data_IF_441265245284
#
_entry.id   IF_441265245284
#
_cell.length_a   1.000
_cell.length_b   1.000
_cell.length_c   1.000
_cell.angle_alpha   90.00
_cell.angle_beta   90.00
_cell.angle_gamma   90.00
#
_symmetry.space_group_name_H-M   'P 1'
#
loop_
_entity.id
_entity.type
_entity.pdbx_description
1 polymer ?
#
# COMPACT_ATOMS: atom_id res chain seq x y z
N UNK A 1 -8.13 -0.53 29.13
CA UNK A 1 -7.86 -2.41 28.90
C UNK A 1 -6.76 -2.46 27.76
N UNK A 2 -6.21 -3.54 27.60
CA UNK A 2 -5.14 -4.08 26.08
C UNK A 2 -5.86 -4.72 25.72
N UNK A 3 -6.09 -4.85 24.46
CA UNK A 3 -6.21 -5.70 23.24
C UNK A 3 -5.19 -5.97 22.34
N UNK A 4 -5.07 -6.56 21.70
CA UNK A 4 -3.68 -6.94 20.20
C UNK A 4 -4.17 -6.92 19.19
N UNK A 5 -3.74 -5.83 18.19
CA UNK A 5 -3.99 -5.71 16.99
C UNK A 5 -2.89 -5.56 15.79
N UNK A 6 -2.90 -5.99 14.54
CA UNK A 6 -2.06 -6.03 14.03
C UNK A 6 -1.48 -4.87 13.21
N UNK A 7 -0.46 -4.49 13.33
CA UNK A 7 0.57 -3.49 12.15
C UNK A 7 0.58 -3.34 10.54
N UNK A 8 0.18 -2.90 9.99
CA UNK A 8 0.77 -3.18 8.51
C UNK A 8 1.43 -1.80 8.09
N UNK A 9 1.87 -1.57 7.05
CA UNK A 9 2.64 -0.51 6.12
C UNK A 9 1.36 -0.60 5.10
N UNK A 10 0.50 0.13 4.77
CA UNK A 10 -0.48 -0.05 3.63
C UNK A 10 0.23 0.07 2.48
N UNK A 11 1.11 0.65 2.10
CA UNK A 11 1.77 0.94 0.75
C UNK A 11 2.58 -0.49 0.81
N UNK A 12 3.02 -0.98 1.65
CA UNK A 12 3.94 -2.34 0.85
C UNK A 12 2.81 -3.39 0.80
N UNK A 13 1.79 -3.29 1.87
CA UNK A 13 0.87 -4.60 1.50
C UNK A 13 -0.20 -4.25 0.05
N UNK A 14 -0.16 -2.93 -0.50
CA UNK A 14 -0.61 -2.98 -1.95
C UNK A 14 0.52 -3.25 -2.75
N UNK A 15 1.67 -3.08 -2.83
CA UNK A 15 2.90 -3.41 -3.69
C UNK A 15 3.10 -4.77 -3.77
N UNK A 16 2.98 -5.33 -1.99
CA UNK A 16 3.08 -7.05 -2.24
C UNK A 16 1.66 -7.86 -3.06
N UNK A 17 0.96 -7.34 -3.00
CA UNK A 17 -0.41 -7.91 -3.42
C UNK A 17 -0.55 -8.14 -4.80
N UNK A 18 0.80 -6.32 -5.39
CA UNK A 18 0.78 -6.52 -7.00
C UNK A 18 1.79 -7.55 -7.50
N UNK A 19 3.00 -7.26 -6.76
CA UNK A 19 3.53 -8.63 -6.84
C UNK A 19 3.39 -9.87 -6.87
N UNK A 20 2.65 -9.97 -5.88
CA UNK A 20 1.81 -11.79 -5.60
C UNK A 20 1.53 -12.03 -7.52
N UNK A 21 0.35 -10.91 -7.40
CA UNK A 21 -0.51 -11.19 -8.87
C UNK A 21 0.39 -11.35 -10.01
N UNK A 22 1.20 -10.70 -10.23
CA UNK A 22 2.58 -10.89 -11.21
C UNK A 22 2.86 -11.79 -11.26
N UNK A 23 3.42 -12.62 -9.99
CA UNK A 23 4.17 -13.77 -10.33
C UNK A 23 2.95 -15.17 -10.55
N UNK A 24 2.14 -14.90 -10.28
CA UNK A 24 0.67 -15.23 -10.66
C UNK A 24 0.42 -15.17 -12.19
N UNK A 25 1.10 -14.33 -12.87
CA UNK A 25 0.96 -13.84 -14.41
C UNK A 25 0.21 -13.08 -14.47
N UNK A 26 0.01 -12.13 -13.89
CA UNK A 26 -1.22 -10.71 -14.20
C UNK A 26 -0.06 -9.72 -14.46
N UNK A 27 -0.55 -9.14 -15.32
CA UNK A 27 0.25 -8.05 -16.16
C UNK A 27 -0.44 -6.47 -15.71
N UNK A 28 0.63 -6.01 -14.97
CA UNK A 28 0.87 -4.59 -13.47
C UNK A 28 0.97 -3.66 -13.90
N UNK A 29 0.13 -2.79 -14.19
CA UNK A 29 0.60 -1.52 -15.17
C UNK A 29 0.32 -0.92 -14.57
N UNK A 30 1.37 -0.12 -13.12
CA UNK A 30 1.54 1.31 -13.13
C UNK A 30 1.88 2.57 -14.12
N UNK A 31 1.17 3.69 -13.92
CA UNK A 31 1.10 4.77 -14.53
C UNK A 31 0.10 4.60 -15.75
N UNK A 32 -0.87 4.07 -15.43
CA UNK A 32 -1.60 3.57 -16.58
C UNK A 32 -3.39 4.00 -16.26
N UNK A 33 -3.81 4.53 -17.43
CA UNK A 33 -5.18 5.21 -16.85
C UNK A 33 -5.81 4.64 -18.13
N UNK A 34 -7.32 3.70 -17.63
CA UNK A 34 -8.05 3.33 -18.15
C UNK A 34 -9.02 4.66 -19.22
N UNK A 35 -9.00 5.14 -19.96
CA UNK A 35 -9.58 6.10 -20.73
C UNK A 35 -10.56 6.16 -21.50
N UNK A 36 -10.79 4.55 -22.13
CA UNK A 36 -12.08 4.31 -22.78
C UNK A 36 -12.41 2.59 -21.93
N UNK A 37 -13.66 2.47 -22.25
CA UNK A 37 -14.79 1.61 -22.39
C UNK A 37 -15.49 1.15 -23.03
N UNK A 38 -15.74 0.03 -24.22
CA UNK A 38 -16.83 -0.08 -25.12
C UNK A 38 -16.97 -1.41 -25.07
N UNK A 39 -18.30 -1.49 -24.56
CA UNK A 39 -19.05 -3.29 -24.72
C UNK A 39 -19.03 -3.50 -26.53
N UNK A 40 -17.63 -4.85 -26.69
CA UNK A 40 -17.69 -5.64 -28.10
C UNK A 40 -19.05 -6.39 -27.96
N UNK A 41 -18.53 -7.45 -29.15
CA UNK A 41 -19.51 -8.73 -29.04
C UNK A 41 -18.75 -9.61 -27.83
N UNK A 42 -19.03 -10.00 -26.98
CA UNK A 42 -18.53 -11.18 -25.47
C UNK A 42 -17.48 -10.24 -24.71
N UNK A 43 -16.90 -9.10 -25.11
CA UNK A 43 -16.09 -8.64 -24.27
C UNK A 43 -15.53 -7.01 -24.60
N UNK A 44 -15.29 -6.60 -23.38
CA UNK A 44 -15.00 -4.88 -23.62
C UNK A 44 -13.44 -4.58 -24.15
N UNK A 45 -13.50 -3.69 -24.76
CA UNK A 45 -12.39 -2.88 -25.57
C UNK A 45 -12.16 -2.09 -24.61
N UNK A 46 -11.54 -2.08 -23.85
CA UNK A 46 -10.57 -1.67 -23.51
C UNK A 46 -9.34 -0.21 -23.86
N UNK A 47 -9.14 0.92 -23.71
CA UNK A 47 -8.38 1.78 -24.03
C UNK A 47 -7.72 2.22 -22.59
N UNK A 48 -6.72 2.08 -22.75
CA UNK A 48 -5.85 2.24 -21.90
C UNK A 48 -4.45 3.41 -22.48
N UNK A 49 -4.39 4.58 -21.61
CA UNK A 49 -3.20 5.25 -22.22
C UNK A 49 -1.98 5.13 -20.69
N UNK A 50 -0.93 5.25 -21.05
CA UNK A 50 0.19 5.50 -20.19
C UNK A 50 0.59 6.80 -19.98
N UNK A 51 0.90 7.29 -19.00
CA UNK A 51 0.50 8.31 -17.98
C UNK A 51 1.80 9.42 -18.41
N UNK A 52 3.19 8.83 -18.98
CA UNK A 52 4.32 9.57 -19.31
C UNK A 52 4.71 10.19 -20.88
N UNK A 53 3.95 8.66 -21.87
CA UNK A 53 4.14 9.00 -22.78
C UNK A 53 3.02 9.16 -23.80
N UNK A 54 1.78 9.05 -23.22
CA UNK A 54 0.41 9.49 -23.91
C UNK A 54 0.18 8.53 -24.63
N UNK A 55 0.72 7.25 -24.61
CA UNK A 55 0.54 6.55 -25.99
C UNK A 55 -0.66 5.74 -25.64
N UNK A 56 -1.57 5.36 -26.27
CA UNK A 56 -2.86 4.69 -26.05
C UNK A 56 -2.54 3.13 -26.60
N UNK A 57 -2.99 2.22 -25.88
CA UNK A 57 -3.35 0.76 -26.26
C UNK A 57 -4.96 0.37 -25.81
N UNK A 58 -4.81 -0.85 -26.29
CA UNK A 58 -5.82 -1.69 -26.83
C UNK A 58 -6.07 -2.59 -26.30
N UNK A 59 -7.04 -3.21 -25.27
CA UNK A 59 -6.61 -4.60 -24.66
C UNK A 59 -8.38 -5.19 -24.72
N UNK A 60 -8.36 -5.81 -24.82
CA UNK A 60 -9.87 -7.09 -24.61
C UNK A 60 -9.68 -7.76 -23.07
N UNK A 61 -11.03 -7.48 -23.07
CA UNK A 61 -11.58 -8.13 -21.60
C UNK A 61 -12.85 -8.95 -21.44
N UNK A 62 -12.73 -10.11 -20.67
CA UNK A 62 -13.76 -10.98 -20.65
C UNK A 62 -14.93 -10.41 -19.72
N UNK A 63 -14.33 -9.51 -18.71
CA UNK A 63 -14.65 -9.00 -17.61
C UNK A 63 -14.28 -7.71 -17.11
N UNK A 64 -14.58 -6.69 -16.43
CA UNK A 64 -14.15 -5.18 -15.93
C UNK A 64 -14.59 -5.59 -14.52
N UNK A 65 -13.47 -5.40 -13.43
CA UNK A 65 -13.58 -5.04 -12.18
C UNK A 65 -13.24 -3.61 -12.09
N UNK A 66 -14.34 -2.80 -11.73
CA UNK A 66 -14.42 -1.36 -11.13
C UNK A 66 -13.84 -1.17 -9.90
N UNK A 67 -12.39 -1.15 -9.59
CA UNK A 67 -11.95 -0.96 -8.01
C UNK A 67 -11.38 0.44 -7.70
N UNK A 68 -11.90 1.04 -8.45
CA UNK A 68 -11.27 2.29 -8.46
C UNK A 68 -11.36 3.42 -7.04
N UNK A 69 -11.96 2.81 -5.63
CA UNK A 69 -11.59 3.21 -4.45
C UNK A 69 -12.88 4.79 -4.45
N UNK A 70 -12.23 5.79 -4.22
CA UNK A 70 -13.10 6.93 -4.14
C UNK A 70 -13.65 7.21 -5.39
N UNK A 71 -12.58 6.95 -6.52
CA UNK A 71 -12.79 7.02 -7.96
C UNK A 71 -13.82 6.61 -8.47
N UNK A 72 -14.44 5.22 -7.98
CA UNK A 72 -15.41 4.51 -8.45
C UNK A 72 -16.87 5.26 -9.17
N UNK A 73 -17.45 6.19 -8.69
CA UNK A 73 -18.48 7.05 -9.05
C UNK A 73 -17.41 7.72 -10.61
N UNK A 74 -16.88 8.31 -10.17
CA UNK A 74 -16.15 9.33 -11.22
C UNK A 74 -15.89 8.65 -12.31
N UNK A 75 -15.31 7.27 -12.32
CA UNK A 75 -15.06 6.58 -13.67
C UNK A 75 -16.56 6.03 -14.20
N UNK A 76 -17.07 5.57 -13.34
CA UNK A 76 -18.64 5.45 -14.02
C UNK A 76 -19.05 6.56 -15.08
N UNK A 77 -19.57 7.62 -14.64
CA UNK A 77 -19.41 8.73 -15.24
C UNK A 77 -18.73 8.82 -16.31
N UNK A 78 -17.73 9.25 -16.51
CA UNK A 78 -16.43 9.66 -17.51
C UNK A 78 -16.43 8.32 -18.12
N UNK A 79 -16.89 6.89 -18.61
CA UNK A 79 -16.62 5.74 -19.35
C UNK A 79 -18.08 5.64 -20.05
N UNK A 80 -18.81 5.76 -19.16
CA UNK A 80 -20.32 5.78 -19.75
C UNK A 80 -21.21 6.14 -19.49
N UNK A 81 -20.76 7.99 -19.11
CA UNK A 81 -22.23 9.15 -19.20
C UNK A 81 -23.65 9.07 -18.35
N UNK A 82 -23.31 8.21 -17.50
CA UNK A 82 -24.35 7.46 -16.23
C UNK A 82 -24.02 8.08 -15.08
N UNK A 83 -25.24 8.48 -14.16
CA UNK A 83 -25.03 8.38 -12.85
C UNK A 83 -24.66 7.03 -12.36
N UNK A 84 -23.87 7.21 -11.24
CA UNK A 84 -23.83 6.18 -10.64
C UNK A 84 -24.98 5.29 -10.14
N UNK A 85 -24.78 3.93 -10.01
CA UNK A 85 -26.37 3.14 -8.76
C UNK A 85 -26.21 3.85 -7.91
N UNK A 86 -25.29 3.47 -7.34
CA UNK A 86 -25.35 4.36 -5.89
C UNK A 86 -24.47 5.49 -5.58
N UNK A 87 -24.96 6.44 -4.78
CA UNK A 87 -24.44 7.59 -4.39
C UNK A 87 -23.31 7.20 -3.51
N UNK A 88 -22.06 7.94 -3.06
CA UNK A 88 -21.11 7.76 -2.58
C UNK A 88 -21.01 9.10 -1.27
N UNK A 89 -20.32 9.02 -0.44
CA UNK A 89 -20.25 10.30 0.60
C UNK A 89 -18.79 10.06 0.71
N UNK A 90 -18.13 11.20 0.82
CA UNK A 90 -16.41 11.10 0.57
C UNK A 90 -15.70 11.15 1.92
N UNK A 91 -15.44 10.46 2.66
CA UNK A 91 -14.87 11.23 4.13
C UNK A 91 -13.15 11.44 3.98
N UNK A 92 -12.50 12.07 4.46
CA UNK A 92 -11.43 12.75 4.44
C UNK A 92 -10.61 12.30 6.37
N UNK A 93 -9.71 11.38 6.07
CA UNK A 93 -9.35 10.98 7.05
C UNK A 93 -7.83 11.93 7.03
N UNK A 94 -7.23 12.29 8.00
CA UNK A 94 -5.58 12.85 8.46
C UNK A 94 -4.95 12.51 9.34
N UNK A 95 -3.92 12.27 9.25
CA UNK A 95 -2.73 11.75 10.27
C UNK A 95 -1.49 12.78 10.05
N UNK A 96 -1.27 13.38 11.34
CA UNK A 96 0.57 13.91 11.62
C UNK A 96 1.60 13.06 12.43
N UNK A 97 2.37 13.33 11.98
CA UNK A 97 3.57 12.54 12.21
C UNK A 97 4.63 13.49 13.33
N UNK A 98 5.15 13.07 14.35
CA UNK A 98 5.68 13.82 15.35
C UNK A 98 6.80 13.12 16.01
N UNK A 99 7.72 13.92 16.33
CA UNK A 99 8.56 13.01 17.34
C UNK A 99 7.92 12.33 18.45
N UNK A 100 8.79 11.23 18.95
CA UNK A 100 8.40 10.04 19.37
C UNK A 100 7.47 10.31 20.45
N UNK A 101 6.54 10.06 21.15
CA UNK A 101 5.72 10.58 22.36
C UNK A 101 6.27 9.33 23.58
N UNK A 102 6.65 8.64 23.38
CA UNK A 102 6.65 7.57 24.10
C UNK A 102 7.94 6.02 24.06
N UNK A 103 8.14 5.91 25.01
CA UNK A 103 9.43 4.53 24.57
C UNK A 103 9.04 3.07 24.49
N UNK A 104 7.94 3.17 24.97
CA UNK A 104 7.28 1.53 24.40
C UNK A 104 6.61 1.40 23.09
N UNK A 105 6.57 0.00 22.46
CA UNK A 105 6.11 -0.60 21.26
C UNK A 105 4.40 -0.57 21.40
N UNK A 106 3.78 -0.04 22.20
CA UNK A 106 2.51 -0.38 22.02
C UNK A 106 1.97 1.01 21.50
N UNK A 107 0.65 0.56 20.78
CA UNK A 107 0.06 1.96 20.31
C UNK A 107 -0.93 2.38 21.42
N UNK A 108 -1.49 3.43 21.18
CA UNK A 108 -2.70 4.27 22.38
C UNK A 108 -4.11 4.21 21.60
N UNK A 109 -4.95 4.19 22.15
CA UNK A 109 -6.40 4.59 21.35
C UNK A 109 -6.55 5.67 22.29
N UNK A 110 -6.85 6.43 22.40
CA UNK A 110 -7.36 7.94 22.98
C UNK A 110 -8.27 8.21 22.76
N UNK A 111 -9.43 8.50 23.70
CA UNK A 111 -11.49 8.86 23.20
C UNK A 111 -11.24 9.99 23.81
N UNK A 112 -11.72 11.30 22.88
CA UNK A 112 -11.63 12.57 22.72
C UNK A 112 -13.21 12.75 23.48
N UNK A 113 -13.84 13.92 24.24
CA UNK A 113 -14.21 14.50 24.61
C UNK A 113 -15.90 13.89 23.88
N UNK A 114 -15.29 14.29 22.38
CA UNK A 114 -16.71 14.18 21.48
C UNK A 114 -16.83 12.80 20.83
N UNK A 115 -16.65 11.78 21.58
CA UNK A 115 -16.68 10.99 21.53
C UNK A 115 -15.83 10.20 19.95
N UNK A 116 -14.75 10.88 19.20
CA UNK A 116 -13.93 10.24 19.09
C UNK A 116 -12.57 9.25 18.94
N UNK A 117 -12.04 8.53 18.56
CA UNK A 117 -11.00 7.68 19.00
C UNK A 117 -9.68 8.07 17.86
N UNK A 118 -9.00 8.28 18.85
CA UNK A 118 -7.60 8.90 18.02
C UNK A 118 -5.98 7.55 18.20
N UNK A 119 -5.72 7.33 17.22
CA UNK A 119 -4.35 6.53 17.79
C UNK A 119 -3.57 7.08 17.86
N UNK A 120 -2.59 6.45 19.00
CA UNK A 120 -1.58 6.95 18.53
C UNK A 120 -0.22 5.98 18.55
N UNK A 121 0.20 6.00 17.26
CA UNK A 121 0.71 4.75 16.77
C UNK A 121 2.64 5.05 16.99
N UNK A 122 3.54 4.15 16.87
CA UNK A 122 4.75 3.99 17.07
C UNK A 122 4.99 4.33 15.88
N UNK A 123 6.15 4.76 15.17
CA UNK A 123 6.53 4.95 13.55
C UNK A 123 7.62 5.41 13.20
N UNK A 124 8.15 4.23 12.62
CA UNK A 124 9.22 3.91 12.28
C UNK A 124 10.34 3.84 13.93
N UNK A 125 11.08 3.89 14.12
CA UNK A 125 11.98 4.17 15.30
C UNK A 125 11.80 5.48 16.60
N UNK A 126 11.73 6.38 15.30
CA UNK A 126 12.06 7.94 16.34
C UNK A 126 10.85 8.95 15.77
N UNK A 127 9.60 8.42 15.83
CA UNK A 127 8.39 9.40 15.46
C UNK A 127 7.05 8.54 16.00
N UNK A 128 6.11 9.40 16.21
CA UNK A 128 4.20 9.03 16.41
C UNK A 128 4.00 9.28 15.53
N UNK A 129 2.84 8.24 14.72
CA UNK A 129 1.80 8.61 13.86
C UNK A 129 0.80 8.98 14.83
N UNK A 130 -0.17 9.80 14.66
CA UNK A 130 -1.58 10.40 15.50
C UNK A 130 -2.24 10.66 14.23
N UNK A 131 -3.34 9.81 14.38
CA UNK A 131 -4.89 9.88 13.77
C UNK A 131 -5.65 8.93 14.13
N UNK A 132 -6.98 8.65 13.32
CA UNK A 132 -7.18 9.81 12.33
C UNK A 132 -8.25 10.69 12.66
N UNK A 133 -8.31 12.07 11.93
CA UNK A 133 -9.46 12.47 11.80
C UNK A 133 -10.73 12.23 10.37
N UNK A 134 -11.88 12.73 10.59
CA UNK A 134 -13.11 12.79 10.20
C UNK A 134 -13.64 13.27 9.94
N UNK A 135 -13.80 14.22 8.26
CA UNK A 135 -14.21 15.37 7.94
C UNK A 135 -14.61 14.92 6.37
N UNK A 136 -15.95 15.62 6.17
CA UNK A 136 -16.87 14.99 4.99
C UNK A 136 -15.93 15.98 3.82
N UNK A 137 -15.55 15.32 2.68
CA UNK A 137 -15.07 15.48 1.57
C UNK A 137 -15.51 16.32 0.42
N UNK A 138 -15.63 17.49 0.05
CA UNK A 138 -16.36 17.55 -1.54
C UNK A 138 -15.50 18.20 -2.57
N UNK A 139 -14.10 18.32 -2.11
CA UNK A 139 -12.69 18.42 -3.24
C UNK A 139 -11.90 17.43 -4.60
N UNK A 140 -10.80 18.20 -4.95
CA UNK A 140 -10.16 17.37 -5.53
C UNK A 140 -9.77 15.97 -4.87
N UNK A 141 -9.57 15.07 -5.91
CA UNK A 141 -9.46 13.92 -4.83
C UNK A 141 -7.51 13.59 -5.01
N UNK A 142 -7.19 14.14 -5.87
CA UNK A 142 -5.93 14.59 -6.37
C UNK A 142 -5.30 15.29 -5.38
N UNK A 143 -5.95 16.08 -4.57
CA UNK A 143 -5.45 17.27 -3.82
C UNK A 143 -5.37 17.28 -2.51
N UNK A 144 -6.16 16.19 -2.17
CA UNK A 144 -6.29 16.14 -0.48
C UNK A 144 -5.51 15.99 0.34
N UNK A 145 -5.49 16.93 1.30
CA UNK A 145 -4.64 17.34 2.41
C UNK A 145 -5.51 17.79 3.95
N UNK A 146 -4.42 17.70 4.65
CA UNK A 146 -5.25 17.93 6.20
C UNK A 146 -5.20 19.69 6.27
N UNK A 147 -5.77 19.90 6.98
CA UNK A 147 -6.01 21.97 7.52
C UNK A 147 -5.66 21.72 8.55
N UNK A 148 -5.07 22.99 8.97
CA UNK A 148 -5.37 23.73 10.04
C UNK A 148 -5.76 23.22 11.55
N UNK A 149 -6.91 23.25 10.92
CA UNK A 149 -8.21 22.92 12.16
C UNK A 149 -7.69 21.39 12.49
N UNK A 150 -7.38 20.23 11.40
CA UNK A 150 -7.56 19.02 12.18
C UNK A 150 -5.79 18.97 12.71
N UNK A 151 -5.23 19.45 12.20
CA UNK A 151 -3.77 19.56 12.72
C UNK A 151 -3.55 20.04 14.52
N UNK A 152 -4.57 20.95 14.99
CA UNK A 152 -4.79 21.12 16.18
C UNK A 152 -5.57 20.74 16.57
N UNK A 153 -6.74 20.14 16.13
CA UNK A 153 -7.85 19.06 16.62
C UNK A 153 -6.64 17.46 17.25
N UNK A 154 -5.36 17.18 16.26
CA UNK A 154 -5.13 16.15 16.53
C UNK A 154 -3.91 16.32 17.71
N UNK A 155 -2.94 17.70 17.93
CA UNK A 155 -2.24 18.34 18.71
C UNK A 155 -3.24 18.37 20.09
N UNK A 156 -4.57 18.99 20.12
CA UNK A 156 -5.44 18.89 21.39
C UNK A 156 -5.09 17.47 21.96
N UNK A 157 -5.88 16.68 21.21
CA UNK A 157 -6.18 15.30 21.74
C UNK A 157 -5.09 14.51 22.55
N UNK A 158 -3.57 14.62 21.52
CA UNK A 158 -2.47 14.20 22.11
C UNK A 158 -1.92 14.62 23.30
N UNK A 159 -2.03 15.87 23.38
CA UNK A 159 -1.37 17.10 24.55
C UNK A 159 -2.49 16.90 26.01
N UNK A 160 -3.88 16.11 25.82
CA UNK A 160 -4.43 15.75 26.91
C UNK A 160 -3.95 14.40 27.22
N UNK A 161 -3.18 13.42 27.00
CA UNK A 161 -2.81 12.26 27.38
C UNK A 161 -1.35 11.85 27.93
N UNK A 162 -0.46 12.72 27.07
CA UNK A 162 0.80 12.74 27.04
C UNK A 162 1.81 13.64 28.17
N UNK A 163 2.75 13.22 28.57
CA UNK A 163 3.20 14.71 29.14
C UNK A 163 3.75 15.28 28.26
N UNK A 164 4.91 15.00 26.99
CA UNK A 164 5.19 15.90 26.37
C UNK A 164 3.96 16.55 25.53
N UNK A 165 4.04 17.82 26.07
CA UNK A 165 3.33 18.49 24.87
C UNK A 165 3.97 19.23 23.56
N UNK A 166 2.68 18.73 22.52
CA UNK A 166 3.30 19.49 20.91
C UNK A 166 2.95 20.54 21.05
N UNK A 167 3.31 20.95 19.87
CA UNK A 167 3.25 22.22 19.29
C UNK A 167 2.77 22.14 17.45
N UNK A 168 2.54 23.06 16.51
CA UNK A 168 2.47 23.27 15.52
C UNK A 168 3.74 22.57 15.08
N UNK A 169 4.86 23.50 14.91
CA UNK A 169 6.14 23.20 15.58
C UNK A 169 6.68 21.49 15.46
N UNK A 170 6.09 21.36 16.05
CA UNK A 170 6.56 19.59 16.22
C UNK A 170 6.11 18.24 14.74
N UNK A 171 5.46 19.06 13.62
CA UNK A 171 4.51 18.44 13.39
C UNK A 171 5.68 18.39 12.10
N UNK A 172 5.82 17.34 11.30
CA UNK A 172 7.04 16.64 10.79
C UNK A 172 6.96 16.23 9.67
N UNK A 173 5.29 16.05 9.26
CA UNK A 173 4.90 15.29 8.05
C UNK A 173 3.31 15.10 8.70
N UNK A 174 2.46 14.99 7.13
CA UNK A 174 1.79 14.87 7.15
C UNK A 174 0.32 13.90 5.66
N UNK A 175 -0.08 13.62 6.10
CA UNK A 175 -0.94 12.67 5.07
C UNK A 175 -2.47 12.40 5.16
N UNK A 176 -3.46 12.27 4.11
CA UNK A 176 -4.68 12.30 4.21
C UNK A 176 -4.87 11.15 3.16
N UNK A 177 -5.98 10.68 3.24
CA UNK A 177 -7.15 9.77 2.43
C UNK A 177 -8.51 9.81 2.42
N UNK A 178 -9.24 9.79 1.45
CA UNK A 178 -10.58 9.42 1.28
C UNK A 178 -11.00 8.71 1.68
N UNK A 179 -12.28 8.29 1.78
CA UNK A 179 -13.31 6.81 2.03
C UNK A 179 -14.27 6.79 1.46
N UNK A 180 -14.49 6.17 0.21
CA UNK A 180 -15.74 6.49 -0.43
C UNK A 180 -17.03 5.14 0.62
N UNK A 181 -17.73 5.68 1.81
CA UNK A 181 -18.43 5.30 2.42
C UNK A 181 -19.76 5.22 0.95
N UNK A 182 -21.02 4.53 1.20
CA UNK A 182 -21.73 3.66 0.65
C UNK A 182 -22.91 4.92 1.68
N UNK A 183 -23.37 6.29 0.51
CA UNK A 183 -24.38 7.11 1.32
C UNK A 183 -25.91 6.34 1.89
N UNK A 184 -25.50 6.26 3.20
CA UNK A 184 -27.17 6.00 3.92
C UNK A 184 -28.37 7.01 4.07
N UNK A 185 -28.77 7.44 3.44
CA UNK A 185 -30.07 8.82 4.10
C UNK A 185 -30.11 9.09 5.52
N UNK A 186 -29.57 10.06 5.91
CA UNK A 186 -29.80 10.38 7.19
C UNK A 186 -29.16 9.75 8.31
N UNK A 187 -27.96 9.01 8.19
CA UNK A 187 -26.78 9.00 9.00
C UNK A 187 -25.79 9.36 8.79
N UNK A 188 -25.06 10.00 10.33
CA UNK A 188 -23.76 10.13 10.32
C UNK A 188 -22.89 9.64 9.19
N UNK A 189 -21.72 10.19 9.09
CA UNK A 189 -20.29 9.73 8.73
C UNK A 189 -19.69 8.75 9.64
N UNK A 190 -20.00 8.78 10.69
CA UNK A 190 -19.60 8.23 11.95
C UNK A 190 -20.44 6.50 12.33
N UNK A 191 -21.46 7.38 11.61
CA UNK A 191 -22.68 5.76 12.05
C UNK A 191 -22.52 5.11 10.45
N UNK A 192 -22.20 5.70 9.22
CA UNK A 192 -22.29 4.68 8.24
C UNK A 192 -21.19 3.52 7.90
N UNK A 193 -22.24 1.84 7.61
CA UNK A 193 -21.08 1.37 7.82
C UNK A 193 -19.72 0.97 6.62
N UNK A 194 -18.74 0.33 6.95
CA UNK A 194 -17.57 0.56 6.14
C UNK A 194 -17.32 -0.71 5.36
N UNK A 195 -18.67 -1.10 5.36
CA UNK A 195 -18.83 -2.54 4.82
C UNK A 195 -18.60 -2.44 3.13
N UNK A 196 -17.93 -3.51 2.48
CA UNK A 196 -17.99 -2.92 0.58
C UNK A 196 -19.29 -3.60 0.40
N UNK A 197 -19.53 -3.16 -0.69
CA UNK A 197 -20.60 -3.83 -1.52
C UNK A 197 -20.28 -3.55 -3.03
N UNK A 198 -20.88 -4.96 -3.83
CA UNK A 198 -20.70 -5.26 -4.98
C UNK A 198 -21.51 -5.36 -6.07
N UNK A 199 -21.39 -4.31 -6.85
CA UNK A 199 -22.53 -3.78 -7.68
C UNK A 199 -22.49 -4.37 -8.74
N UNK A 200 -22.93 -5.51 -9.51
CA UNK A 200 -23.17 -5.83 -10.84
C UNK A 200 -23.87 -5.09 -11.80
N UNK A 201 -23.01 -4.67 -13.00
CA UNK A 201 -23.86 -3.85 -14.09
C UNK A 201 -24.80 -4.60 -14.99
N UNK A 202 -25.29 -4.13 -15.49
CA UNK A 202 -26.44 -3.95 -16.26
C UNK A 202 -26.13 -3.79 -17.88
N UNK A 203 -24.84 -4.95 -18.45
CA UNK A 203 -24.27 -5.27 -19.41
C UNK A 203 -24.60 -6.36 -20.17
N UNK A 204 -24.09 -6.88 -21.72
CA UNK A 204 -24.01 -8.32 -21.91
C UNK A 204 -22.67 -8.66 -21.55
N UNK A 205 -21.44 -8.31 -20.97
CA UNK A 205 -19.93 -8.68 -20.63
C UNK A 205 -19.97 -8.01 -19.34
N UNK A 206 -19.51 -8.75 -17.91
CA UNK A 206 -19.73 -8.35 -16.83
C UNK A 206 -18.65 -6.99 -16.42
N UNK A 207 -19.66 -6.24 -16.05
CA UNK A 207 -18.89 -4.77 -15.30
C UNK A 207 -19.43 -5.26 -14.01
N UNK A 208 -18.40 -5.22 -12.78
CA UNK A 208 -18.69 -5.09 -11.47
C UNK A 208 -17.90 -3.83 -10.67
N UNK A 209 -18.53 -3.11 -10.09
CA UNK A 209 -17.98 -2.06 -9.62
C UNK A 209 -17.88 -2.35 -8.06
N UNK A 210 -16.91 -1.91 -6.93
CA UNK A 210 -16.75 -2.38 -5.65
C UNK A 210 -16.50 -1.10 -5.11
N UNK A 211 -17.31 -0.77 -4.05
CA UNK A 211 -17.74 1.00 -3.40
C UNK A 211 -17.52 0.02 -1.36
N UNK A 212 -17.11 1.28 -1.13
CA UNK A 212 -16.50 0.90 0.10
C UNK A 212 -15.34 0.11 0.74
N UNK A 213 -15.27 -0.48 1.68
CA UNK A 213 -14.60 -1.39 1.98
C UNK A 213 -13.36 -1.07 3.03
N UNK A 214 -12.39 -1.60 3.95
CA UNK A 214 -11.77 -1.44 4.66
C UNK A 214 -10.44 -2.72 4.12
N UNK A 215 -9.11 -2.14 4.64
CA UNK A 215 -7.72 -2.70 4.42
C UNK A 215 -7.59 -3.94 5.13
N UNK A 216 -8.39 -4.40 5.99
CA UNK A 216 -8.62 -5.44 6.72
C UNK A 216 -9.44 -6.82 5.86
N UNK A 217 -9.97 -6.20 5.10
CA UNK A 217 -10.84 -7.28 4.47
C UNK A 217 -10.74 -7.06 2.85
N UNK A 218 -9.49 -6.52 2.10
CA UNK A 218 -9.34 -6.71 0.92
C UNK A 218 -9.30 -8.09 0.54
N UNK A 219 -9.00 -9.21 1.57
CA UNK A 219 -8.30 -10.66 0.57
C UNK A 219 -9.84 -11.27 0.50
N UNK A 220 -10.84 -11.08 1.52
CA UNK A 220 -12.11 -11.41 1.62
C UNK A 220 -13.35 -10.96 0.46
N UNK A 221 -13.16 -9.88 0.14
CA UNK A 221 -13.66 -8.61 -0.73
C UNK A 221 -13.13 -9.32 -2.33
N UNK A 222 -11.61 -9.81 -2.40
CA UNK A 222 -11.68 -10.23 -3.65
C UNK A 222 -11.90 -11.57 -3.98
N UNK A 223 -12.01 -12.60 -2.81
CA UNK A 223 -12.74 -13.84 -3.30
C UNK A 223 -14.32 -13.57 -3.51
N UNK A 224 -15.12 -12.57 -2.75
CA UNK A 224 -16.08 -12.48 -2.88
C UNK A 224 -16.43 -11.71 -4.51
N UNK A 225 -15.46 -10.79 -5.17
CA UNK A 225 -15.78 -10.69 -6.12
C UNK A 225 -15.30 -11.73 -7.65
N UNK A 226 -14.03 -12.61 -7.24
CA UNK A 226 -14.22 -14.29 -7.84
C UNK A 226 -15.47 -14.74 -7.71
N UNK A 227 -16.15 -14.93 -6.73
CA UNK A 227 -17.44 -15.40 -6.69
C UNK A 227 -18.33 -14.92 -7.45
N UNK A 228 -18.44 -13.64 -7.70
CA UNK A 228 -19.00 -13.53 -8.38
C UNK A 228 -19.15 -13.49 -10.23
N UNK A 229 -17.68 -13.37 -10.58
CA UNK A 229 -17.45 -13.46 -11.60
C UNK A 229 -17.46 -14.91 -12.11
N UNK A 230 -17.56 -16.26 -11.10
CA UNK A 230 -17.41 -17.32 -11.66
C UNK A 230 -18.23 -17.80 -12.56
N UNK A 231 -19.18 -17.53 -13.15
CA UNK A 231 -20.34 -17.81 -14.28
C UNK A 231 -19.68 -17.79 -15.58
N UNK A 232 -18.80 -16.43 -15.59
CA UNK A 232 -17.85 -16.24 -16.76
C UNK A 232 -16.49 -16.82 -16.74
N UNK A 233 -16.27 -17.55 -15.71
CA UNK A 233 -14.84 -17.92 -15.93
C UNK A 233 -14.97 -19.41 -15.28
N UNK A 234 -15.72 -20.51 -15.76
CA UNK A 234 -15.95 -21.70 -15.43
C UNK A 234 -15.03 -23.06 -15.42
N UNK A 235 -13.16 -22.59 -15.36
CA UNK A 235 -12.62 -23.43 -14.98
C UNK A 235 -11.32 -22.55 -14.64
N UNK A 236 -12.40 -21.45 -13.39
CA UNK A 236 -11.53 -20.49 -12.37
C UNK A 236 -11.49 -22.01 -11.02
N UNK A 237 -10.05 -21.81 -10.01
CA UNK A 237 -9.88 -22.93 -8.71
C UNK A 237 -10.49 -22.52 -8.38
N UNK A 238 -10.24 -23.03 -7.12
CA UNK A 238 -10.61 -22.71 -5.59
C UNK A 238 -9.92 -21.40 -4.97
N UNK A 239 -10.54 -20.98 -4.30
CA UNK A 239 -9.60 -19.81 -3.37
C UNK A 239 -8.60 -20.58 -2.60
N UNK A 240 -7.76 -19.84 -2.80
CA UNK A 240 -6.29 -20.32 -2.15
C UNK A 240 -5.69 -19.08 -1.53
N UNK A 241 -5.35 -18.16 -1.20
CA UNK A 241 -5.44 -16.72 -0.95
C UNK A 241 -5.35 -16.65 0.32
N UNK A 242 -6.54 -17.49 1.30
CA UNK A 242 -6.09 -17.34 2.92
C UNK A 242 -4.74 -18.03 3.43
N UNK A 243 -4.10 -19.17 2.57
CA UNK A 243 -3.30 -19.93 3.43
C UNK A 243 -1.74 -19.66 2.82
N UNK A 244 -1.83 -18.39 1.36
CA UNK A 244 -0.58 -17.88 0.47
C UNK A 244 -0.08 -16.72 1.56
N UNK A 245 1.06 -17.04 1.44
CA UNK A 245 1.72 -15.54 2.01
C UNK A 245 1.95 -14.91 1.16
N UNK A 246 2.16 -13.48 1.39
CA UNK A 246 2.09 -12.17 0.44
C UNK A 246 4.09 -12.68 -0.04
N UNK A 247 4.64 -12.16 -0.83
CA UNK A 247 6.27 -12.10 -1.44
C UNK A 247 7.25 -11.01 -0.18
N UNK A 248 7.95 -12.45 0.42
CA UNK A 248 8.70 -11.92 1.51
C UNK A 248 8.14 -12.81 2.81
N UNK A 249 7.20 -13.37 2.72
CA UNK A 249 6.81 -13.90 4.06
C UNK A 249 6.72 -15.16 4.09
N UNK A 250 7.34 -15.93 2.85
CA UNK A 250 7.19 -17.20 2.92
C UNK A 250 8.75 -17.84 3.54
N UNK A 251 8.57 -17.95 4.84
CA UNK A 251 9.78 -18.43 5.51
C UNK A 251 9.90 -20.17 5.35
N UNK A 252 8.99 -20.34 5.60
CA UNK A 252 8.84 -22.04 6.19
C UNK A 252 9.38 -22.69 4.27
N UNK A 253 9.00 -22.04 3.76
CA UNK A 253 9.27 -22.75 2.50
C UNK A 253 11.09 -22.71 1.93
N UNK A 254 11.62 -21.67 2.63
CA UNK A 254 13.41 -21.77 2.45
C UNK A 254 13.81 -22.30 4.04
N UNK A 255 13.36 -22.97 4.68
CA UNK A 255 13.86 -23.51 6.05
C UNK A 255 13.89 -24.71 6.41
N UNK A 256 13.08 -25.37 5.34
CA UNK A 256 13.03 -27.01 5.63
C UNK A 256 11.49 -27.30 6.21
N UNK A 257 11.03 -27.11 6.27
CA UNK A 257 9.65 -27.71 7.54
C UNK A 257 9.30 -28.61 6.50
N UNK A 258 9.22 -30.19 7.12
CA UNK A 258 9.34 -31.35 6.07
C UNK A 258 8.04 -31.89 5.53
N UNK A 259 7.07 -30.71 5.63
CA UNK A 259 5.82 -30.92 5.13
C UNK A 259 5.59 -28.89 4.41
N UNK A 260 5.12 -28.90 2.97
CA UNK A 260 4.52 -27.98 2.60
C UNK A 260 3.31 -27.67 2.83
N UNK A 261 3.02 -27.98 3.64
CA UNK A 261 1.50 -27.33 4.63
C UNK A 261 1.98 -26.57 5.81
N UNK A 262 1.36 -24.75 5.13
CA UNK A 262 1.27 -24.51 5.85
C UNK A 262 0.10 -24.44 6.63
N UNK A 263 0.57 -24.72 7.96
CA UNK A 263 -0.21 -24.92 9.15
C UNK A 263 -1.16 -23.55 9.25
N UNK A 264 -2.41 -23.26 9.21
CA UNK A 264 -3.14 -21.76 9.55
C UNK A 264 -3.01 -22.11 10.83
N UNK A 265 -2.65 -21.18 10.81
CA UNK A 265 -2.71 -20.49 12.49
C UNK A 265 -1.41 -20.37 13.11
N UNK A 266 -0.05 -20.09 12.45
CA UNK A 266 1.76 -20.08 13.59
C UNK A 266 1.60 -18.57 14.32
N UNK A 267 2.19 -19.19 15.28
CA UNK A 267 1.99 -18.40 16.56
C UNK A 267 2.86 -17.19 16.13
N UNK A 268 2.87 -15.80 16.68
CA UNK A 268 3.27 -14.98 16.42
C UNK A 268 5.04 -15.23 16.81
N UNK A 269 5.01 -16.00 17.63
CA UNK A 269 6.68 -16.62 18.05
C UNK A 269 6.95 -17.30 16.98
N UNK A 270 6.19 -18.26 16.59
CA UNK A 270 7.08 -19.05 15.56
C UNK A 270 7.56 -18.10 14.41
N UNK A 271 6.42 -17.15 13.74
CA UNK A 271 7.38 -16.11 12.89
C UNK A 271 8.50 -14.97 13.03
N UNK A 272 8.61 -14.52 14.51
CA UNK A 272 9.49 -14.09 14.87
C UNK A 272 11.09 -15.19 14.67
N UNK A 273 10.92 -16.49 15.15
CA UNK A 273 11.98 -17.45 15.74
C UNK A 273 12.21 -17.66 13.58
N UNK A 274 11.54 -17.51 12.89
CA UNK A 274 11.40 -17.71 11.09
C UNK A 274 13.09 -16.00 10.99
N UNK A 275 12.12 -15.21 11.54
CA UNK A 275 13.25 -13.85 11.28
C UNK A 275 14.29 -14.01 11.54
N UNK A 276 14.16 -14.22 13.00
CA UNK A 276 15.71 -14.63 13.69
C UNK A 276 16.87 -15.56 13.12
N UNK A 277 16.10 -16.58 12.49
CA UNK A 277 17.06 -17.47 11.90
C UNK A 277 17.36 -16.89 10.57
N UNK A 278 16.51 -16.17 9.74
CA UNK A 278 16.61 -15.41 8.38
C UNK A 278 18.16 -14.82 8.79
N UNK A 279 17.51 -13.31 9.87
CA UNK A 279 19.17 -12.62 10.16
C UNK A 279 20.30 -13.43 10.22
N UNK A 280 20.07 -14.11 11.14
CA UNK A 280 21.54 -14.60 11.88
C UNK A 280 22.20 -15.45 10.35
N UNK A 281 21.07 -16.46 9.36
CA UNK A 281 21.98 -16.73 8.10
C UNK A 281 22.45 -15.65 7.25
N UNK A 282 21.80 -14.55 7.13
CA UNK A 282 22.19 -13.27 6.53
C UNK A 282 23.11 -12.58 6.83
N UNK A 283 23.20 -12.51 7.97
CA UNK A 283 24.53 -12.23 8.91
C UNK A 283 25.86 -12.95 8.68
N UNK A 284 25.76 -14.22 8.63
CA UNK A 284 26.73 -15.28 8.48
C UNK A 284 26.84 -15.22 6.69
N UNK A 285 26.07 -14.77 5.55
CA UNK A 285 26.30 -14.75 4.90
C UNK A 285 27.15 -13.67 3.83
N UNK A 286 26.34 -12.61 4.80
CA UNK A 286 27.30 -11.20 4.77
C UNK A 286 27.40 -10.42 5.76
N UNK A 287 28.75 -10.59 6.31
CA UNK A 287 29.19 -10.44 7.38
C UNK A 287 29.70 -8.59 7.70
N UNK A 288 29.73 -8.20 6.28
CA UNK A 288 30.20 -6.97 5.82
C UNK A 288 28.65 -6.31 5.95
N UNK A 289 27.90 -6.98 5.50
CA UNK A 289 26.67 -5.46 6.09
C UNK A 289 26.25 -5.11 7.00
N UNK A 290 25.86 -3.86 7.46
CA UNK A 290 25.48 -3.13 8.41
C UNK A 290 23.98 -3.53 9.10
N UNK A 291 24.41 -4.09 10.01
CA UNK A 291 23.21 -4.64 10.92
C UNK A 291 21.99 -3.45 10.89
N UNK A 292 21.93 -2.67 11.05
CA UNK A 292 21.06 -1.52 10.64
C UNK A 292 20.44 -1.80 9.33
N UNK A 293 21.25 -2.04 7.98
CA UNK A 293 20.37 -2.06 7.28
C UNK A 293 20.06 -3.82 6.30
N UNK A 294 20.62 -4.05 7.54
CA UNK A 294 19.91 -5.73 7.13
C UNK A 294 18.52 -5.94 7.99
N UNK A 295 18.66 -5.24 9.05
CA UNK A 295 17.32 -5.18 10.01
C UNK A 295 16.38 -4.45 9.01
N UNK A 296 16.58 -3.36 8.29
CA UNK A 296 15.79 -2.56 7.68
C UNK A 296 14.93 -3.04 6.24
N UNK A 297 15.84 -4.03 5.63
CA UNK A 297 15.91 -4.74 4.53
C UNK A 297 14.93 -6.18 4.89
N UNK A 298 15.14 -6.57 6.09
CA UNK A 298 14.65 -7.75 6.97
C UNK A 298 12.81 -7.28 6.86
N UNK A 299 12.51 -6.26 7.45
CA UNK A 299 11.28 -5.51 8.10
C UNK A 299 10.73 -4.96 6.85
N UNK A 300 10.83 -4.65 5.64
CA UNK A 300 10.68 -4.00 4.43
C UNK A 300 10.25 -5.19 3.62
N UNK A 301 11.11 -6.14 3.70
CA UNK A 301 11.37 -7.71 2.15
C UNK A 301 11.07 -8.81 2.65
N UNK A 302 11.43 -9.07 3.64
CA UNK A 302 11.70 -10.32 4.54
C UNK A 302 12.32 -11.27 4.14
N UNK A 303 11.49 -12.72 3.51
CA UNK A 303 12.53 -13.29 2.61
C UNK A 303 13.27 -13.41 0.96
N UNK A 304 12.45 -11.73 0.64
CA UNK A 304 12.97 -11.07 -0.52
C UNK A 304 14.55 -10.23 -0.61
N UNK A 305 14.99 -9.79 0.73
CA UNK A 305 16.12 -9.66 1.13
C UNK A 305 17.68 -10.58 0.60
N UNK A 306 17.27 -11.76 0.15
CA UNK A 306 17.92 -12.60 -0.24
C UNK A 306 17.65 -12.14 -1.89
N UNK A 307 16.90 -12.02 -2.64
CA UNK A 307 16.55 -11.33 -3.78
C UNK A 307 17.74 -9.77 -4.43
N UNK A 308 17.58 -8.90 -2.75
CA UNK A 308 17.84 -8.21 -3.08
C UNK A 308 19.26 -7.69 -2.47
N UNK A 309 20.14 -9.35 -1.89
CA UNK A 309 20.77 -8.92 -1.75
C UNK A 309 22.18 -10.21 -2.51
N UNK A 310 21.13 -11.23 -3.57
CA UNK A 310 21.65 -11.66 -4.69
C UNK A 310 23.01 -11.79 -4.51
N UNK A 311 24.04 -11.34 -5.72
CA UNK A 311 25.49 -11.82 -5.49
C UNK A 311 26.85 -11.13 -4.88
N UNK A 312 26.06 -10.21 -4.30
CA UNK A 312 26.74 -8.91 -3.61
C UNK A 312 27.35 -9.97 -2.67
N UNK A 313 29.00 -9.73 -2.32
CA UNK A 313 30.21 -10.41 -1.62
C UNK A 313 30.68 -9.38 -0.61
N UNK A 314 30.23 -7.96 -1.29
CA UNK A 314 31.01 -7.00 -0.17
C UNK A 314 30.44 -5.59 -0.23
N UNK A 315 30.62 -4.39 0.66
CA UNK A 315 29.79 -3.23 0.54
C UNK A 315 30.12 -2.07 -0.30
N UNK A 316 30.50 -2.62 -1.34
CA UNK A 316 30.74 -2.20 -2.67
C UNK A 316 30.07 -2.41 -4.44
N UNK A 317 29.59 -3.93 -3.64
CA UNK A 317 28.46 -4.13 -4.03
C UNK A 317 27.09 -3.65 -4.04
N UNK A 318 26.76 -2.90 -2.94
CA UNK A 318 25.50 -2.26 -2.86
C UNK A 318 25.82 -1.06 -3.68
N UNK A 319 26.74 -0.60 -4.48
CA UNK A 319 26.82 0.13 -5.51
C UNK A 319 26.94 1.93 -5.01
N UNK A 320 25.92 2.78 -5.76
CA UNK A 320 26.44 4.12 -5.07
C UNK A 320 25.65 4.67 -3.96
N UNK A 321 26.28 5.17 -2.75
CA UNK A 321 25.41 5.46 -1.90
C UNK A 321 24.21 6.80 -2.27
N UNK A 322 23.14 6.75 -1.83
CA UNK A 322 22.05 7.85 -2.24
C UNK A 322 22.07 8.69 -0.77
N UNK A 323 22.03 8.36 0.15
CA UNK A 323 21.79 8.92 1.54
C UNK A 323 21.39 8.25 2.34
N UNK A 324 21.34 8.73 3.80
CA UNK A 324 20.51 7.59 5.12
C UNK A 324 21.19 6.49 5.00
N UNK A 325 20.86 4.72 4.52
CA UNK A 325 21.28 3.72 4.46
C UNK A 325 20.42 3.48 2.57
N UNK A 326 20.33 3.81 1.86
CA UNK A 326 19.71 3.65 0.82
C UNK A 326 21.05 3.35 -0.40
N UNK A 327 20.89 2.11 -0.95
CA UNK A 327 22.27 2.37 -1.97
C UNK A 327 21.37 2.14 -3.37
N UNK A 328 21.95 1.84 -4.28
CA UNK A 328 21.78 2.09 -5.46
C UNK A 328 21.52 0.69 -6.00
N UNK A 329 21.84 -0.28 -4.92
CA UNK A 329 21.09 -1.87 -5.30
C UNK A 329 19.65 -1.99 -5.31
N UNK A 330 19.78 -1.40 -3.98
CA UNK A 330 18.06 -1.31 -3.55
C UNK A 330 17.04 -0.68 -4.57
N UNK A 331 17.44 0.54 -5.04
CA UNK A 331 16.65 1.37 -6.03
C UNK A 331 16.13 0.56 -6.93
N UNK A 332 17.79 -0.46 -7.97
CA UNK A 332 17.40 -1.21 -9.06
C UNK A 332 16.41 -2.41 -8.96
N UNK A 333 16.50 -2.81 -7.58
CA UNK A 333 15.47 -3.83 -7.22
C UNK A 333 14.22 -3.25 -7.03
N UNK A 334 13.91 -2.23 -6.83
CA UNK A 334 12.89 -1.46 -6.24
C UNK A 334 11.83 -1.14 -7.92
N UNK A 335 13.15 -0.92 -8.77
CA UNK A 335 12.61 -0.33 -10.33
C UNK A 335 11.77 -1.99 -10.80
N UNK A 336 13.16 -3.06 -10.80
CA UNK A 336 12.48 -4.26 -11.31
C UNK A 336 11.92 -4.82 -10.64
N UNK A 337 11.27 -4.77 -9.57
CA UNK A 337 10.44 -6.02 -9.09
C UNK A 337 8.98 -5.45 -8.36
N UNK A 338 9.21 -3.72 -7.80
CA UNK A 338 8.14 -3.12 -7.63
C UNK A 338 7.44 -1.46 -8.19
N UNK A 339 8.14 -1.77 -9.48
CA UNK A 339 7.57 -0.68 -10.34
C UNK A 339 7.93 0.54 -9.90
N UNK A 340 8.60 0.97 -9.25
CA UNK A 340 8.72 2.51 -8.86
C UNK A 340 9.77 3.10 -10.10
N UNK A 341 8.97 4.47 -10.05
CA UNK A 341 9.41 5.19 -11.23
C UNK A 341 10.14 6.43 -10.87
N UNK A 342 9.73 6.75 -9.57
CA UNK A 342 10.54 8.67 -8.85
C UNK A 342 10.89 8.53 -7.68
N UNK A 343 11.58 9.41 -7.25
CA UNK A 343 12.23 9.22 -5.70
C UNK A 343 10.81 9.35 -4.94
N UNK A 344 9.37 9.72 -5.24
CA UNK A 344 8.46 9.14 -4.45
C UNK A 344 8.38 7.73 -4.38
N UNK A 345 8.17 7.56 -4.77
CA UNK A 345 7.57 6.00 -5.20
C UNK A 345 8.36 5.00 -4.15
N UNK A 346 10.05 5.97 -4.10
CA UNK A 346 11.27 5.01 -3.11
C UNK A 346 11.24 5.09 -2.01
N UNK A 347 10.82 6.73 -1.71
CA UNK A 347 11.51 7.33 -0.49
C UNK A 347 10.19 7.19 0.28
N UNK A 348 8.83 7.31 0.10
CA UNK A 348 7.33 7.49 0.97
C UNK A 348 6.43 6.07 0.55
N UNK A 349 6.43 5.55 -0.69
CA UNK A 349 6.09 4.00 -0.75
C UNK A 349 6.51 2.77 -0.28
N UNK A 350 7.90 2.70 -0.32
CA UNK A 350 8.36 1.58 -0.11
C UNK A 350 9.71 1.50 0.98
N UNK A 351 9.98 2.29 0.90
CA UNK A 351 11.18 2.64 2.23
C UNK A 351 11.13 3.36 3.72
N UNK A 352 9.44 4.36 2.98
CA UNK A 352 9.65 5.65 4.44
C UNK A 352 11.49 6.60 4.33
N UNK A 353 12.39 6.06 3.64
CA UNK A 353 13.23 7.15 3.75
C UNK A 353 13.55 8.22 3.61
N UNK A 354 12.29 8.84 2.87
CA UNK A 354 12.20 10.14 3.08
C UNK A 354 11.77 11.08 4.30
N UNK A 355 11.88 10.56 5.49
CA UNK A 355 11.97 10.92 6.34
C UNK A 355 13.55 11.46 6.86
N UNK A 356 14.76 10.31 6.40
CA UNK A 356 15.95 10.62 6.64
C UNK A 356 17.22 11.09 6.01
N UNK A 357 16.66 10.70 4.48
CA UNK A 357 17.14 11.54 3.48
C UNK A 357 17.05 13.04 3.32
N UNK A 358 18.18 13.72 2.98
CA UNK A 358 18.36 15.04 2.77
C UNK A 358 18.12 15.58 1.25
N UNK A 359 17.70 16.92 1.14
CA UNK A 359 17.78 17.43 -0.72
C UNK A 359 18.69 16.96 -0.99
N UNK A 360 19.81 16.77 -0.66
CA UNK A 360 20.95 17.05 -1.84
C UNK A 360 20.53 15.11 -2.75
N UNK A 361 20.19 13.75 -0.99
CA UNK A 361 20.17 12.68 -1.86
C UNK A 361 18.80 12.14 -2.18
N UNK A 362 17.96 13.36 -2.00
CA UNK A 362 16.94 13.40 -2.82
C UNK A 362 17.17 13.80 -4.47
N UNK A 363 18.04 14.59 -5.06
CA UNK A 363 18.33 14.99 -5.93
C UNK A 363 19.18 13.74 -6.56
N UNK A 364 20.51 13.41 -5.85
CA UNK A 364 20.49 12.22 -6.49
C UNK A 364 20.42 11.41 -6.92
N UNK A 365 19.34 11.02 -5.70
CA UNK A 365 18.26 9.84 -6.36
C UNK A 365 17.51 10.04 -7.62
N UNK A 366 17.25 10.88 -8.11
CA UNK A 366 16.05 11.78 -8.91
C UNK A 366 17.43 11.47 -10.48
N UNK A 367 18.55 12.08 -10.56
CA UNK A 367 19.36 11.67 -11.49
C UNK A 367 19.57 10.34 -11.47
N UNK A 368 19.88 9.47 -10.60
CA UNK A 368 20.01 7.89 -10.48
C UNK A 368 18.78 7.04 -11.10
N UNK A 369 17.76 7.39 -10.98
CA UNK A 369 16.34 7.00 -11.76
C UNK A 369 16.52 7.17 -13.11
N UNK A 370 16.60 8.69 -13.35
CA UNK A 370 16.47 8.99 -14.74
C UNK A 370 17.55 8.34 -15.66
N UNK A 371 18.88 8.42 -15.17
CA UNK A 371 19.97 7.45 -15.72
C UNK A 371 19.28 5.75 -16.32
N UNK A 372 18.74 5.40 -14.80
CA UNK A 372 18.58 3.78 -15.19
C UNK A 372 17.19 3.58 -16.51
N UNK A 373 16.63 4.44 -15.63
CA UNK A 373 15.76 3.98 -16.99
C UNK A 373 16.30 4.85 -18.43
N UNK A 374 16.35 5.50 -18.65
CA UNK A 374 17.19 5.78 -19.93
C UNK A 374 18.23 4.86 -20.39
N UNK A 375 18.86 4.14 -19.64
CA UNK A 375 19.14 2.86 -20.32
C UNK A 375 18.93 2.14 -20.72
N UNK A 376 17.60 1.61 -20.19
CA UNK A 376 16.36 0.74 -20.35
C UNK A 376 15.76 0.94 -21.32
N UNK A 377 15.46 2.08 -21.61
CA UNK A 377 14.88 2.07 -22.91
C UNK A 377 15.63 2.38 -24.39
N UNK A 378 17.04 2.37 -24.13
CA UNK A 378 18.07 2.38 -25.23
C UNK A 378 18.19 0.60 -25.92
N UNK A 379 18.03 -0.04 -24.57
CA UNK A 379 17.93 -1.35 -24.56
C UNK A 379 16.91 -1.99 -24.89
N UNK A 380 15.83 -1.57 -25.24
CA UNK A 380 14.71 -1.97 -25.84
C UNK A 380 14.04 -2.30 -26.75
N UNK A 381 15.21 -1.57 -27.57
CA UNK A 381 14.81 -1.02 -28.85
C UNK A 381 16.12 -1.27 -29.92
#
# INVERSE_FOLDING_TARGET
>A
FEYWDAQVDDSRLVVLNAQQAAEHGADVRTYTECVALEEGKGHWIVTLREASSGIEQVVHAKAVVNAAGPWVARLLEKLFAKKPPLDTRLVKGSHIVVPRLHCGDQAFMLQHTDGRVIFVIPYLDDYSLIGTTEAEFDGVLETVHIDEDEIAYLIEVANGYFKRQLSRDDVISTYSGVRPLIDEEGKDATKVSRDYHLEPHKSAVPLLSIYGGKVTTYRTLAEDVMKALAPTFPKMGAPWTKQAPLPGGNYSAQFGGKNGELQSGRDAKASAEDEATLSALLSAQAPWLQVSLLKRWLQTYGTETQTLLGDASSASDLGMHLGADLYSREVDYLIAHEWARNPDDILWRRTKLGYLIDERGKAVLADYITTVRAAAAKGAG
#
